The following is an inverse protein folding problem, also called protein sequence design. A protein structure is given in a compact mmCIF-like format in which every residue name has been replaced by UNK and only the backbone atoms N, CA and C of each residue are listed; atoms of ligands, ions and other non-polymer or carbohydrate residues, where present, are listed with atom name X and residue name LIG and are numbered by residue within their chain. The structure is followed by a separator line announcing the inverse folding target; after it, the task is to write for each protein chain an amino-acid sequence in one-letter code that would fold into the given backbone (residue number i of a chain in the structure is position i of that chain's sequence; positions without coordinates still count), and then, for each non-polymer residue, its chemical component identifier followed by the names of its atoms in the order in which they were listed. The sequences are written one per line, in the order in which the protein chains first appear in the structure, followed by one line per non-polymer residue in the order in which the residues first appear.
data_IF_622438337461
#
_entry.id   IF_622438337461
#
_cell.length_a   1.000
_cell.length_b   1.000
_cell.length_c   1.000
_cell.angle_alpha   90.00
_cell.angle_beta   90.00
_cell.angle_gamma   90.00
#
_symmetry.space_group_name_H-M   'P 1'
#
loop_
_entity.id
_entity.type
_entity.pdbx_description
1 polymer ?
#
# COMPACT_ATOMS: atom_id res chain seq x y z
N UNK A 1 14.78 6.56 -28.88
CA UNK A 1 14.72 7.12 -28.16
C UNK A 1 13.49 8.21 -27.47
N UNK A 2 12.57 8.56 -29.39
CA UNK A 2 11.55 9.60 -28.93
C UNK A 2 10.44 9.52 -28.45
N UNK A 3 10.03 7.49 -27.81
CA UNK A 3 8.86 7.05 -27.07
C UNK A 3 8.87 6.96 -25.65
N UNK A 4 10.29 7.86 -25.00
CA UNK A 4 10.32 8.14 -23.79
C UNK A 4 9.96 9.62 -23.55
N UNK A 5 10.12 10.60 -24.03
CA UNK A 5 10.09 12.09 -24.45
C UNK A 5 8.73 12.46 -24.28
N UNK A 6 7.46 11.68 -24.48
CA UNK A 6 5.94 11.08 -24.51
C UNK A 6 5.32 10.95 -23.45
N UNK A 7 6.20 10.36 -22.36
CA UNK A 7 5.35 9.99 -21.06
C UNK A 7 5.78 11.28 -20.37
N UNK A 8 4.30 12.28 -20.02
CA UNK A 8 4.39 13.05 -19.25
C UNK A 8 5.33 13.25 -18.08
N UNK A 9 6.15 13.96 -18.01
CA UNK A 9 6.45 14.51 -16.94
C UNK A 9 5.61 14.62 -15.79
N UNK A 10 5.16 13.68 -15.34
CA UNK A 10 3.99 13.66 -14.31
C UNK A 10 4.82 12.90 -13.39
N UNK A 11 4.81 14.21 -12.42
CA UNK A 11 5.93 14.24 -10.82
C UNK A 11 4.48 13.58 -10.38
N UNK A 12 5.13 12.68 -9.48
CA UNK A 12 4.43 11.86 -8.50
C UNK A 12 4.90 12.62 -7.02
N UNK A 13 3.99 13.17 -6.16
CA UNK A 13 4.04 14.03 -5.02
C UNK A 13 3.62 13.23 -3.78
N UNK A 14 5.43 12.51 -3.26
CA UNK A 14 4.91 11.46 -2.09
C UNK A 14 4.79 11.78 -0.85
N UNK A 15 4.60 13.48 -0.90
CA UNK A 15 4.20 14.29 0.56
C UNK A 15 3.06 14.14 0.60
N UNK A 16 1.81 13.35 -0.38
CA UNK A 16 0.85 13.23 0.37
C UNK A 16 0.75 12.14 1.22
N UNK A 17 1.57 11.52 1.29
CA UNK A 17 1.43 10.23 1.98
C UNK A 17 2.18 10.70 3.31
N UNK A 18 1.03 10.47 4.39
CA UNK A 18 1.75 10.91 5.89
C UNK A 18 2.01 9.23 6.29
N UNK A 19 3.59 9.20 6.44
CA UNK A 19 4.30 7.94 6.80
C UNK A 19 4.30 7.32 8.62
N UNK A 20 3.45 8.82 9.20
CA UNK A 20 3.19 8.43 10.89
C UNK A 20 1.67 7.73 10.73
N UNK A 21 0.93 7.93 10.13
CA UNK A 21 -0.41 7.74 10.13
C UNK A 21 -0.81 8.03 8.79
N UNK A 22 -1.00 6.89 8.19
CA UNK A 22 -1.61 7.04 6.63
C UNK A 22 -3.20 7.47 6.53
N UNK A 23 -3.70 7.16 7.14
CA UNK A 23 -5.31 7.47 7.46
C UNK A 23 -5.23 9.33 7.63
N UNK A 24 -4.57 9.99 8.11
CA UNK A 24 -4.16 11.34 7.98
C UNK A 24 -3.60 11.86 7.08
N UNK A 25 -3.07 11.02 5.94
CA UNK A 25 -2.78 11.39 4.71
C UNK A 25 -4.15 12.04 4.27
N UNK A 26 -3.69 13.32 3.16
CA UNK A 26 -4.61 14.49 3.16
C UNK A 26 -5.87 13.74 2.10
N UNK A 27 -5.46 12.87 1.14
CA UNK A 27 -6.31 12.23 0.36
C UNK A 27 -6.51 10.61 0.52
N UNK A 28 -6.43 10.29 1.72
CA UNK A 28 -7.03 9.10 2.34
C UNK A 28 -8.28 8.61 1.86
N UNK A 29 -8.51 7.95 1.35
CA UNK A 29 -10.23 7.15 0.75
C UNK A 29 -10.34 6.19 1.89
N UNK A 30 -10.02 5.25 1.67
CA UNK A 30 -10.38 4.69 2.81
C UNK A 30 -9.58 3.32 2.25
N UNK A 31 -10.19 2.18 2.82
CA UNK A 31 -9.47 0.95 3.40
C UNK A 31 -10.81 -0.72 2.60
N UNK A 32 -10.15 -1.71 2.06
CA UNK A 32 -11.06 -2.79 2.63
C UNK A 32 -10.17 -3.50 2.99
N UNK A 33 -11.24 -4.73 3.87
CA UNK A 33 -10.61 -5.66 4.73
C UNK A 33 -11.26 -6.82 4.89
N UNK A 34 -10.69 -7.95 4.79
CA UNK A 34 -11.93 -9.37 5.11
C UNK A 34 -12.36 -8.83 6.38
N UNK A 35 -13.60 -9.28 6.16
CA UNK A 35 -14.89 -10.02 7.20
C UNK A 35 -14.51 -10.98 7.77
N UNK A 36 -14.53 -10.78 9.01
CA UNK A 36 -13.50 -11.87 10.26
C UNK A 36 -15.26 -12.43 10.21
N UNK A 37 -15.50 -13.63 9.44
CA UNK A 37 -16.67 -14.89 9.55
C UNK A 37 -16.34 -15.77 9.92
N UNK A 38 -15.19 -16.31 10.30
CA UNK A 38 -14.79 -17.64 10.65
C UNK A 38 -14.45 -19.06 9.49
N UNK A 39 -14.80 -18.39 8.43
CA UNK A 39 -15.23 -19.53 7.16
C UNK A 39 -13.55 -19.68 6.41
N UNK A 40 -13.18 -18.62 6.42
CA UNK A 40 -11.32 -18.62 5.44
C UNK A 40 -10.40 -18.32 6.47
N UNK A 41 -9.45 -19.47 6.20
CA UNK A 41 -8.27 -19.24 6.96
C UNK A 41 -7.47 -18.24 5.76
N UNK A 42 -6.53 -17.14 7.29
CA UNK A 42 -5.84 -15.96 6.76
C UNK A 42 -4.94 -16.04 5.08
N UNK A 43 -4.62 -17.43 4.99
CA UNK A 43 -3.90 -17.40 3.99
C UNK A 43 -4.69 -17.70 2.46
N UNK A 44 -5.60 -18.45 2.82
CA UNK A 44 -6.93 -18.07 1.64
C UNK A 44 -7.52 -17.09 1.42
N UNK A 45 -7.70 -16.05 2.28
CA UNK A 45 -8.03 -14.73 2.20
C UNK A 45 -7.04 -13.63 2.12
N UNK A 46 -5.78 -14.08 2.37
CA UNK A 46 -4.29 -13.22 1.48
C UNK A 46 -4.31 -13.25 0.08
N UNK A 47 -4.67 -14.65 -0.19
CA UNK A 47 -4.48 -14.88 -1.88
C UNK A 47 -5.50 -14.15 -2.67
N UNK A 48 -6.80 -13.82 -1.81
CA UNK A 48 -8.17 -13.68 -1.95
C UNK A 48 -7.90 -12.09 -2.76
N UNK A 49 -7.81 -11.47 -1.43
CA UNK A 49 -7.07 -10.07 -1.36
C UNK A 49 -5.91 -9.43 -2.82
N UNK A 50 -5.19 -10.12 -2.70
CA UNK A 50 -4.19 -9.95 -4.11
C UNK A 50 -4.67 -10.30 -5.36
N UNK A 51 -5.73 -11.22 -5.74
CA UNK A 51 -6.18 -11.70 -6.62
C UNK A 51 -6.99 -10.31 -6.94
N UNK A 52 -7.86 -9.96 -6.22
CA UNK A 52 -8.94 -9.01 -6.60
C UNK A 52 -7.80 -7.83 -6.58
N UNK A 53 -6.91 -6.94 -6.00
CA UNK A 53 -6.10 -5.88 -6.38
C UNK A 53 -5.68 -5.99 -7.65
N UNK A 54 -4.69 -7.38 -7.98
CA UNK A 54 -4.54 -7.89 -9.08
C UNK A 54 -4.94 -7.58 -10.67
N UNK A 55 -6.57 -8.25 -10.07
CA UNK A 55 -7.56 -8.01 -11.17
C UNK A 55 -8.15 -6.97 -11.47
N UNK A 56 -7.68 -5.64 -11.16
CA UNK A 56 -8.07 -4.11 -10.95
C UNK A 56 -6.92 -3.70 -11.75
N UNK A 57 -5.99 -4.09 -10.76
CA UNK A 57 -4.71 -3.08 -12.02
C UNK A 57 -3.61 -4.00 -12.73
N UNK A 58 -4.44 -4.92 -13.34
CA UNK A 58 -4.04 -5.62 -14.70
C UNK A 58 -3.17 -4.57 -15.94
N UNK A 59 -2.21 -5.11 -16.27
CA UNK A 59 -1.27 -4.22 -17.00
C UNK A 59 -1.30 -2.87 -16.63
N UNK A 60 -1.30 -2.49 -14.97
CA UNK A 60 -0.81 -1.44 -14.80
C UNK A 60 0.91 -1.35 -14.29
N UNK A 61 1.31 -0.42 -14.54
CA UNK A 61 3.02 -0.24 -14.25
C UNK A 61 2.83 0.61 -12.68
N UNK A 62 3.33 -0.22 -11.63
CA UNK A 62 3.67 0.15 -10.27
C UNK A 62 5.28 0.09 -9.37
N UNK A 63 5.87 1.12 -9.13
CA UNK A 63 6.63 1.04 -8.41
C UNK A 63 6.47 0.86 -6.79
N UNK A 64 7.34 0.56 -5.82
CA UNK A 64 7.01 -0.46 -4.43
C UNK A 64 7.95 0.78 -3.71
N UNK A 65 7.42 1.32 -2.44
CA UNK A 65 8.33 1.90 -1.69
C UNK A 65 8.05 1.14 -0.39
N UNK A 66 9.26 0.65 0.37
CA UNK A 66 9.39 0.08 1.84
C UNK A 66 10.12 0.59 2.41
N UNK A 67 9.89 0.69 3.79
CA UNK A 67 10.59 0.82 4.98
C UNK A 67 10.15 -0.21 6.34
N UNK A 68 9.87 -1.51 5.60
CA UNK A 68 9.66 -2.84 6.29
C UNK A 68 10.78 -3.13 7.07
N UNK A 69 10.45 -3.40 7.99
CA UNK A 69 12.16 -4.10 9.01
C UNK A 69 12.13 -5.31 9.47
N UNK A 70 12.99 -6.36 10.00
CA UNK A 70 13.09 -7.66 10.77
C UNK A 70 14.29 -7.43 11.47
N UNK A 71 14.20 -8.44 12.69
CA UNK A 71 14.60 -8.69 13.70
C UNK A 71 15.35 -9.80 13.24
N UNK A 72 17.06 -10.23 14.33
CA UNK A 72 17.65 -11.19 14.31
C UNK A 72 17.11 -12.65 14.44
N UNK A 73 16.01 -12.22 15.32
CA UNK A 73 15.86 -13.56 16.00
C UNK A 73 14.25 -14.60 15.14
N UNK A 74 14.19 -14.02 14.12
CA UNK A 74 12.88 -14.22 13.65
C UNK A 74 12.37 -15.98 13.46
N UNK A 75 12.06 -16.49 14.35
CA UNK A 75 11.12 -17.92 13.63
C UNK A 75 10.75 -18.05 12.40
N UNK A 76 10.42 -18.35 11.63
CA UNK A 76 10.16 -17.86 10.59
C UNK A 76 9.10 -19.32 10.34
N UNK A 77 7.72 -19.54 9.57
CA UNK A 77 6.87 -20.26 9.25
C UNK A 77 7.33 -20.79 7.98
N UNK A 78 7.62 -22.30 7.33
CA UNK A 78 8.14 -22.43 6.46
C UNK A 78 7.67 -21.91 5.00
N UNK A 79 6.00 -21.57 4.77
CA UNK A 79 5.60 -20.56 3.61
C UNK A 79 6.39 -19.23 3.95
N UNK A 80 6.25 -18.67 5.08
CA UNK A 80 7.08 -17.21 4.83
C UNK A 80 8.47 -17.62 4.59
N UNK A 81 9.11 -18.21 4.96
CA UNK A 81 10.83 -18.20 5.28
C UNK A 81 11.58 -17.97 3.39
N UNK A 82 10.66 -18.38 2.36
CA UNK A 82 11.35 -18.17 1.42
C UNK A 82 10.84 -16.99 0.37
N UNK A 83 9.95 -15.80 1.08
CA UNK A 83 9.23 -14.76 0.82
C UNK A 83 10.05 -13.94 1.64
N UNK A 84 10.33 -14.24 2.79
CA UNK A 84 11.76 -13.22 3.40
C UNK A 84 12.72 -13.28 3.01
N UNK A 85 13.46 -14.82 2.66
CA UNK A 85 14.65 -14.49 2.31
C UNK A 85 14.35 -13.24 0.83
N UNK A 86 13.71 -14.31 -0.21
CA UNK A 86 13.43 -12.97 -1.60
C UNK A 86 13.81 -11.46 -1.19
N UNK A 87 12.76 -11.10 0.05
CA UNK A 87 12.62 -9.36 0.82
C UNK A 87 13.74 -9.74 0.78
N UNK A 88 14.44 -9.91 1.20
CA UNK A 88 15.75 -9.72 2.15
C UNK A 88 17.03 -9.36 0.42
N UNK A 89 16.88 -10.90 -0.26
CA UNK A 89 17.93 -10.24 -1.29
C UNK A 89 17.28 -9.37 -2.26
N UNK A 90 16.00 -9.19 -2.70
CA UNK A 90 15.58 -7.69 -3.36
C UNK A 90 15.64 -6.58 -2.45
N UNK A 91 16.43 -6.40 -0.94
CA UNK A 91 16.35 -5.20 -0.11
C UNK A 91 14.93 -4.70 -0.15
N UNK A 92 13.67 -5.40 0.11
CA UNK A 92 12.57 -4.93 -0.03
C UNK A 92 12.51 -4.86 1.73
N UNK A 93 12.92 -5.15 2.76
CA UNK A 93 12.85 -5.09 3.77
C UNK A 93 14.62 -5.36 4.42
N UNK A 94 14.27 -4.25 5.63
CA UNK A 94 15.95 -4.23 6.23
C UNK A 94 16.01 -4.46 7.48
N UNK A 95 17.30 -4.69 7.95
CA UNK A 95 17.06 -4.76 9.46
C UNK A 95 17.09 -3.89 10.16
N UNK A 96 15.97 -3.87 11.45
CA UNK A 96 15.60 -3.08 12.34
C UNK A 96 17.19 -2.40 12.96
N UNK A 97 16.80 -1.00 12.77
CA UNK A 97 18.22 0.01 13.15
C UNK A 97 17.11 0.94 14.14
N UNK A 98 18.51 1.75 15.13
CA UNK A 98 17.20 2.84 16.29
C UNK A 98 16.71 3.50 15.55
N UNK A 99 17.24 4.30 13.99
CA UNK A 99 16.28 5.00 13.12
C UNK A 99 14.96 4.40 13.03
N UNK A 100 15.00 3.06 12.75
CA UNK A 100 13.62 2.45 12.43
C UNK A 100 12.87 2.16 13.56
N UNK A 101 13.16 1.77 14.57
CA UNK A 101 12.87 1.08 16.02
C UNK A 101 12.28 3.02 16.37
N UNK A 102 12.41 3.89 16.01
CA UNK A 102 12.30 5.39 16.93
C UNK A 102 11.02 5.88 15.85
N UNK A 103 11.39 5.85 14.86
CA UNK A 103 10.27 6.14 13.97
C UNK A 103 9.18 5.33 13.95
N UNK A 104 9.08 3.73 13.80
CA UNK A 104 7.70 2.81 14.81
C UNK A 104 7.11 3.21 15.57
N UNK A 105 7.99 3.74 17.01
CA UNK A 105 6.77 3.93 17.99
C UNK A 105 6.67 5.92 17.95
N UNK A 106 6.98 6.13 17.06
CA UNK A 106 6.61 7.59 16.58
C UNK A 106 8.06 8.93 17.30
N UNK A 107 8.65 8.75 17.37
CA UNK A 107 9.65 9.60 18.18
C UNK A 107 10.01 10.85 16.95
N UNK A 108 10.00 10.07 15.43
CA UNK A 108 10.27 10.93 14.65
C UNK A 108 10.16 10.71 13.49
N UNK A 109 10.26 11.46 11.97
CA UNK A 109 9.84 10.65 10.76
C UNK A 109 10.49 10.25 10.04
N UNK A 110 9.81 9.32 9.18
CA UNK A 110 10.44 8.10 8.42
C UNK A 110 12.01 8.58 7.53
N UNK A 111 12.84 8.61 7.61
CA UNK A 111 14.39 9.01 7.15
C UNK A 111 14.44 8.19 5.20
N UNK A 112 14.70 8.85 4.25
CA UNK A 112 14.94 8.31 2.92
C UNK A 112 15.37 7.19 2.96
N UNK A 113 16.64 7.50 3.97
CA UNK A 113 17.81 6.23 4.01
C UNK A 113 17.04 4.73 4.24
N UNK A 114 16.40 5.13 4.69
CA UNK A 114 15.53 3.64 5.48
C UNK A 114 14.30 3.11 4.70
N UNK A 115 13.87 3.64 3.46
CA UNK A 115 13.49 4.10 2.50
C UNK A 115 14.01 2.80 0.94
N UNK A 116 13.25 2.11 0.81
CA UNK A 116 13.86 0.84 -0.20
C UNK A 116 12.60 1.34 -1.80
N UNK A 117 13.44 2.29 -2.83
CA UNK A 117 12.37 1.70 -3.89
C UNK A 117 12.53 0.79 -4.62
N UNK A 118 11.74 -0.01 -5.10
CA UNK A 118 11.46 -1.11 -6.22
C UNK A 118 10.47 -1.11 -7.20
N UNK A 119 11.25 -1.42 -8.76
CA UNK A 119 10.67 -1.67 -10.12
C UNK A 119 10.23 -2.98 -10.18
N UNK A 120 10.92 -3.83 -9.16
CA UNK A 120 10.11 -5.47 -9.34
C UNK A 120 8.58 -5.56 -9.60
N UNK A 121 8.02 -5.98 -9.98
CA UNK A 121 6.75 -6.44 -10.00
C UNK A 121 6.05 -7.62 -8.67
N UNK A 122 7.28 -8.46 -9.01
CA UNK A 122 6.86 -9.71 -7.80
C UNK A 122 7.18 -9.02 -6.35
N UNK A 123 7.42 -7.46 -6.26
CA UNK A 123 7.31 -6.94 -4.52
C UNK A 123 6.38 -6.93 -4.34
N UNK A 124 5.46 -6.74 -5.31
CA UNK A 124 3.58 -7.21 -4.91
C UNK A 124 3.35 -8.13 -3.93
N UNK A 125 3.73 -9.43 -4.56
CA UNK A 125 3.27 -10.74 -4.05
C UNK A 125 3.88 -10.91 -2.85
N UNK A 126 5.26 -10.37 -2.78
CA UNK A 126 6.72 -11.12 -1.71
C UNK A 126 5.83 -10.16 -0.60
N UNK A 127 5.63 -8.88 -0.67
CA UNK A 127 5.50 -7.95 0.40
C UNK A 127 3.85 -7.87 1.03
N UNK A 128 3.18 -8.26 0.10
CA UNK A 128 2.03 -8.14 0.36
C UNK A 128 1.32 -9.25 1.23
N UNK A 129 2.44 -10.54 0.83
CA UNK A 129 1.97 -11.59 2.13
C UNK A 129 3.09 -11.51 2.94
N UNK A 130 3.42 -11.21 3.07
CA UNK A 130 4.42 -10.26 4.57
C UNK A 130 3.76 -9.65 5.08
N UNK A 131 3.56 -8.48 5.16
CA UNK A 131 2.50 -7.57 5.89
C UNK A 131 1.34 -7.98 6.34
N UNK A 132 0.31 -9.16 5.56
CA UNK A 132 -0.62 -9.70 5.91
C UNK A 132 -0.54 -11.06 6.49
N UNK A 133 0.51 -11.39 6.83
CA UNK A 133 0.42 -12.88 7.35
C UNK A 133 1.93 -13.01 7.74
N UNK A 134 2.46 -12.24 7.99
CA UNK A 134 4.28 -12.40 8.91
C UNK A 134 3.85 -11.46 10.44
N UNK A 135 4.37 -11.72 11.33
CA UNK A 135 4.07 -11.25 12.59
C UNK A 135 5.84 -10.68 12.79
N UNK A 136 6.36 -11.29 12.18
CA UNK A 136 7.93 -11.53 11.86
C UNK A 136 8.30 -9.78 11.01
N UNK A 137 8.18 -9.74 10.14
CA UNK A 137 8.34 -8.60 9.79
C UNK A 137 7.37 -7.01 10.34
N UNK A 138 8.47 -5.94 10.64
CA UNK A 138 7.89 -4.60 11.81
C UNK A 138 7.43 -3.36 10.69
N UNK A 139 6.62 -2.86 11.13
CA UNK A 139 5.94 -1.76 10.40
C UNK A 139 5.36 -1.65 9.41
N UNK A 140 4.41 -0.76 8.77
CA UNK A 140 3.50 -0.60 7.92
C UNK A 140 3.97 0.18 6.70
N UNK A 141 4.83 1.26 6.67
CA UNK A 141 5.30 1.54 5.38
C UNK A 141 5.73 0.79 4.21
N UNK A 142 4.94 -0.21 3.40
CA UNK A 142 4.67 -0.71 2.27
C UNK A 142 3.72 -0.36 1.71
N UNK A 143 3.97 0.66 0.46
CA UNK A 143 3.08 1.25 -0.68
C UNK A 143 3.71 0.58 -2.06
N UNK A 144 2.50 0.48 -2.66
CA UNK A 144 2.65 0.30 -4.33
C UNK A 144 1.99 1.18 -5.03
N UNK A 145 2.65 2.24 -5.73
CA UNK A 145 2.34 3.42 -6.47
C UNK A 145 1.93 3.41 -7.67
N UNK A 146 1.08 3.60 -8.07
CA UNK A 146 0.37 3.41 -9.42
C UNK A 146 0.39 4.65 -10.14
N UNK A 147 1.71 5.42 -10.72
CA UNK A 147 1.78 6.88 -11.16
C UNK A 147 0.76 6.74 -12.57
N UNK A 148 0.20 6.07 -13.48
CA UNK A 148 -0.73 6.45 -14.35
C UNK A 148 -2.24 6.91 -13.74
N UNK A 149 -2.11 6.04 -12.57
CA UNK A 149 -3.55 6.06 -11.51
C UNK A 149 -3.47 7.69 -10.68
N UNK A 150 -1.90 7.89 -9.95
CA UNK A 150 -2.28 8.99 -9.07
C UNK A 150 -2.31 7.94 -7.89
N UNK A 151 -1.99 7.16 -7.65
CA UNK A 151 -3.06 5.90 -6.78
C UNK A 151 -2.18 5.51 -5.87
N UNK A 152 -1.74 5.88 -4.63
CA UNK A 152 -0.82 4.46 -3.70
C UNK A 152 -1.97 3.61 -3.02
N UNK A 153 -1.52 2.56 -2.41
CA UNK A 153 -2.33 1.34 -2.41
C UNK A 153 -1.14 0.40 -1.16
N UNK A 154 -1.62 0.18 0.25
CA UNK A 154 -0.69 -0.40 1.18
C UNK A 154 -1.23 -2.01 1.72
N UNK A 155 -0.71 -2.87 2.09
CA UNK A 155 -1.34 -3.88 2.60
C UNK A 155 -1.30 -3.56 3.89
N UNK A 156 -2.32 -3.98 4.67
CA UNK A 156 -2.39 -4.18 6.31
C UNK A 156 -2.48 -5.71 7.00
N UNK A 157 -2.23 -5.66 8.19
CA UNK A 157 -2.63 -6.78 9.01
C UNK A 157 -3.68 -7.81 9.10
N UNK A 158 -4.63 -6.87 9.07
CA UNK A 158 -6.32 -7.29 8.53
C UNK A 158 -6.79 -7.75 7.41
N UNK A 159 -5.72 -8.20 6.42
CA UNK A 159 -5.83 -8.79 5.58
C UNK A 159 -6.57 -8.03 4.15
N UNK A 160 -6.25 -6.66 3.47
CA UNK A 160 -6.82 -6.30 2.98
C UNK A 160 -5.63 -4.67 2.04
N UNK A 161 -6.09 -3.86 1.95
CA UNK A 161 -5.21 -2.49 1.13
C UNK A 161 -6.15 -1.34 1.48
N UNK A 162 -5.34 0.11 2.46
CA UNK A 162 -5.33 1.05 2.37
C UNK A 162 -5.69 1.67 0.72
N UNK A 163 -6.05 2.85 0.49
CA UNK A 163 -5.86 4.03 -0.65
C UNK A 163 -6.03 4.69 -0.30
N UNK A 164 -4.51 6.00 -1.22
CA UNK A 164 -4.44 7.29 -1.34
C UNK A 164 -4.48 7.74 -2.25
N UNK A 165 -5.25 8.69 -2.68
CA UNK A 165 -5.14 9.80 -4.13
C UNK A 165 -4.19 10.18 -3.76
N UNK A 166 -3.15 10.70 -4.67
CA UNK A 166 -1.76 11.20 -4.73
C UNK A 166 -1.86 12.36 -5.80
N UNK A 167 -3.50 12.34 -6.29
CA UNK A 167 -3.77 13.51 -6.96
C UNK A 167 -5.41 14.06 -5.76
N UNK A 168 -5.29 15.52 -6.34
CA UNK A 168 -6.65 16.29 -5.46
C UNK A 168 -7.85 15.64 -6.33
N UNK A 169 -7.66 15.35 -7.70
CA UNK A 169 -9.00 13.90 -8.19
C UNK A 169 -8.79 12.37 -7.69
N UNK A 170 -9.63 12.49 -6.73
CA UNK A 170 -9.84 11.21 -5.79
C UNK A 170 -10.77 10.32 -6.80
N UNK A 171 -11.04 10.63 -8.31
CA UNK A 171 -12.15 9.79 -8.56
C UNK A 171 -11.90 8.17 -8.80
N UNK A 172 -10.11 7.83 -9.11
CA UNK A 172 -9.65 6.58 -9.57
C UNK A 172 -9.40 6.01 -8.32
N UNK A 173 -9.07 6.24 -7.45
CA UNK A 173 -9.06 5.74 -5.62
C UNK A 173 -10.21 5.46 -5.32
N UNK A 174 -11.41 6.14 -5.29
CA UNK A 174 -13.12 6.16 -5.08
C UNK A 174 -13.43 4.85 -5.83
N UNK A 175 -13.09 4.23 -7.57
CA UNK A 175 -13.46 3.62 -7.69
C UNK A 175 -12.83 2.23 -7.86
N UNK A 176 -11.22 1.87 -7.28
CA UNK A 176 -10.39 1.34 -6.82
C UNK A 176 -11.47 0.29 -5.35
N UNK A 177 -11.92 1.35 -4.82
CA UNK A 177 -12.74 1.23 -3.27
C UNK A 177 -13.73 0.65 -3.51
N UNK A 178 -14.69 1.49 -4.51
CA UNK A 178 -16.26 0.30 -5.13
C UNK A 178 -15.88 -0.87 -6.04
N UNK A 179 -14.60 -0.68 -6.32
CA UNK A 179 -14.04 -2.35 -7.02
C UNK A 179 -14.53 -3.61 -6.28
N UNK A 180 -13.74 -3.04 -5.44
CA UNK A 180 -13.09 -3.81 -4.12
C UNK A 180 -15.12 -4.36 -3.43
N UNK A 181 -15.80 -3.08 -2.76
CA UNK A 181 -16.71 -3.81 -2.24
C UNK A 181 -18.02 -4.48 -3.23
N UNK A 182 -17.67 -4.77 -4.25
CA UNK A 182 -18.42 -5.92 -4.59
C UNK A 182 -17.92 -7.55 -4.20
N UNK A 183 -17.18 -7.93 -3.62
CA UNK A 183 -16.47 -8.83 -3.40
C UNK A 183 -17.78 -8.77 -1.88
N UNK A 184 -17.78 -10.16 -1.61
CA UNK A 184 -18.73 -10.28 -0.44
C UNK A 184 -17.90 -10.76 0.61
N UNK A 185 -16.70 -11.18 0.37
CA UNK A 185 -15.65 -11.52 1.75
C UNK A 185 -14.70 -10.22 2.38
N UNK A 186 -15.19 -9.52 1.90
CA UNK A 186 -14.26 -8.13 1.69
C UNK A 186 -15.42 -6.94 2.79
N UNK A 187 -15.03 -6.12 3.59
CA UNK A 187 -16.13 -4.97 3.87
C UNK A 187 -15.18 -4.08 3.47
N UNK A 188 -15.60 -2.29 2.89
CA UNK A 188 -14.89 -1.62 2.56
C UNK A 188 -15.30 -0.10 2.98
N UNK A 189 -14.41 0.53 4.14
CA UNK A 189 -14.55 1.75 4.91
C UNK A 189 -14.07 2.51 4.31
N UNK A 190 -14.97 3.76 3.84
CA UNK A 190 -14.61 4.98 3.49
C UNK A 190 -14.22 5.99 4.35
N UNK A 191 -13.24 6.98 4.26
CA UNK A 191 -13.08 8.22 4.82
C UNK A 191 -14.18 8.70 5.22
N UNK A 192 -14.30 9.43 6.21
CA UNK A 192 -15.61 10.46 6.65
C UNK A 192 -15.42 11.62 5.60
N UNK A 193 -14.42 11.78 5.39
CA UNK A 193 -14.49 13.09 4.65
C UNK A 193 -14.90 13.09 2.98
N UNK A 194 -14.87 11.55 2.65
CA UNK A 194 -14.82 11.43 1.11
C UNK A 194 -15.56 12.15 0.20
N UNK A 195 -17.00 12.61 0.81
CA UNK A 195 -17.86 13.36 0.63
C UNK A 195 -17.46 15.02 0.15
N UNK A 196 -16.29 15.49 1.31
CA UNK A 196 -15.86 16.78 0.98
C UNK A 196 -14.87 16.66 -0.18
N UNK A 197 -14.46 15.43 -0.38
CA UNK A 197 -13.32 15.17 -1.23
C UNK A 197 -14.31 14.93 -2.67
N UNK A 198 -15.60 14.32 -2.93
CA UNK A 198 -15.83 14.19 -3.92
C UNK A 198 -16.88 15.43 -4.47
N UNK A 199 -17.03 16.50 -3.57
CA UNK A 199 -17.51 17.76 -4.01
C UNK A 199 -17.11 18.86 -4.12
N UNK A 200 -15.58 18.61 -3.75
CA UNK A 200 -14.86 19.88 -4.04
C UNK A 200 -14.01 20.01 -5.73
N UNK A 201 -15.08 19.36 -6.72
CA UNK A 201 -15.21 19.75 -7.78
C UNK A 201 -16.33 20.12 -8.74
N UNK A 202 -17.17 20.47 -7.48
CA UNK A 202 -18.59 21.49 -8.23
C UNK A 202 -18.60 22.78 -7.91
N UNK A 203 -17.12 23.20 -6.84
CA UNK A 203 -16.87 24.52 -6.63
C UNK A 203 -16.27 25.46 -7.70
N UNK A 204 -15.75 24.76 -8.70
CA UNK A 204 -15.09 25.59 -9.75
C UNK A 204 -15.60 25.94 -10.72
N UNK A 205 -16.58 26.46 -11.11
CA UNK A 205 -17.02 26.83 -12.42
C UNK A 205 -17.94 28.43 -11.60
N UNK A 206 -16.93 29.59 -11.07
CA UNK A 206 -17.43 30.75 -10.93
C UNK A 206 -16.60 31.89 -10.93
N UNK A 207 -15.79 32.48 -11.46
CA UNK A 207 -15.78 33.72 -11.24
C UNK A 207 -14.27 33.75 -12.58
#
# INVERSE_FOLDING_TARGET
MERLLKLTNKTIELSKINFLGFSSSKNWIGYFELIKDGENDRVTACNHALRLVYSYFINKRFFTISALAYTKSTILSKDIDFLFLKAKKYNLIQKLTNDIDEYLIGDHDLFAHNISISFNQRAFIILSKLVMLSDDVLGDACFFIFPELELAIYPHEDIGYGCISLSDDCNKAIEFLNFCSKDDKFEVVFSENINHLAASKTMLKEC
#
